data_IF_555526160406
#
_entry.id   IF_555526160406
#
_cell.length_a   1.000
_cell.length_b   1.000
_cell.length_c   1.000
_cell.angle_alpha   90.00
_cell.angle_beta   90.00
_cell.angle_gamma   90.00
#
_symmetry.space_group_name_H-M   'P 1'
#
loop_
_entity.id
_entity.type
_entity.pdbx_description
1 polymer ?
#
# COMPACT_ATOMS: atom_id res chain seq x y z
N UNK A 1 -14.40 -0.12 34.57
CA UNK A 1 -15.07 0.87 34.03
C UNK A 1 -14.82 1.64 32.57
N UNK A 2 -15.45 1.76 32.16
CA UNK A 2 -14.76 2.49 30.28
C UNK A 2 -15.08 4.04 30.96
N UNK A 3 -13.77 4.47 30.93
CA UNK A 3 -13.65 5.91 30.91
C UNK A 3 -14.01 7.30 29.88
N UNK A 4 -14.33 8.37 30.15
CA UNK A 4 -14.43 9.20 29.34
C UNK A 4 -13.77 10.22 29.27
N UNK A 5 -13.13 10.23 27.77
CA UNK A 5 -11.68 10.79 27.60
C UNK A 5 -12.12 12.46 26.89
N UNK A 6 -11.91 13.13 27.26
CA UNK A 6 -12.30 14.71 26.34
C UNK A 6 -11.52 15.01 24.94
N UNK A 7 -11.96 15.36 24.31
CA UNK A 7 -11.02 15.56 22.54
C UNK A 7 -9.34 16.13 22.54
N UNK A 8 -9.43 17.01 23.47
CA UNK A 8 -8.08 17.15 23.49
C UNK A 8 -7.26 15.81 24.59
N UNK A 9 -7.72 14.91 25.31
CA UNK A 9 -7.56 13.89 25.43
C UNK A 9 -6.80 12.51 24.12
N UNK A 10 -8.02 12.75 23.58
CA UNK A 10 -7.88 11.88 22.44
C UNK A 10 -7.24 12.29 21.51
N UNK A 11 -6.74 13.68 21.10
CA UNK A 11 -5.88 14.20 20.52
C UNK A 11 -4.52 13.88 21.12
N UNK A 12 -4.27 14.14 21.87
CA UNK A 12 -2.83 13.81 22.80
C UNK A 12 -2.57 12.34 22.61
N UNK A 13 -3.13 11.84 22.79
CA UNK A 13 -3.37 9.61 22.43
C UNK A 13 -3.15 9.95 21.29
N UNK A 14 -3.81 10.07 20.21
CA UNK A 14 -3.27 9.99 18.54
C UNK A 14 -2.14 10.67 18.02
N UNK A 15 -1.66 11.80 18.97
CA UNK A 15 -0.28 12.56 18.79
C UNK A 15 0.79 12.23 18.90
N UNK A 16 0.65 11.54 20.37
CA UNK A 16 2.03 10.44 21.04
C UNK A 16 1.77 8.93 19.81
N UNK A 17 1.35 8.43 19.04
CA UNK A 17 1.37 7.52 18.07
C UNK A 17 2.98 7.53 17.54
N UNK A 18 4.17 7.05 18.70
CA UNK A 18 5.09 6.26 18.22
C UNK A 18 5.33 6.52 16.47
N UNK A 19 6.19 7.47 15.85
CA UNK A 19 6.26 7.66 14.85
C UNK A 19 5.88 6.06 13.41
N UNK A 20 5.14 5.75 12.74
CA UNK A 20 4.71 4.75 11.98
C UNK A 20 6.19 3.80 11.31
N UNK A 21 7.09 3.62 11.49
CA UNK A 21 7.96 3.09 11.20
C UNK A 21 7.31 2.51 10.19
N UNK A 22 7.61 3.23 8.62
CA UNK A 22 7.40 2.60 7.46
C UNK A 22 7.25 1.08 6.85
N UNK A 23 6.07 0.59 7.74
CA UNK A 23 6.29 -0.37 6.97
C UNK A 23 6.85 -0.95 5.22
N UNK A 24 8.07 -1.65 5.31
CA UNK A 24 8.37 -1.82 3.86
C UNK A 24 7.05 -2.35 2.98
N UNK A 25 7.13 -2.01 1.87
CA UNK A 25 5.98 -1.78 0.69
C UNK A 25 6.20 -3.41 0.47
N UNK A 26 5.36 -4.10 -0.12
CA UNK A 26 5.62 -5.67 -0.75
C UNK A 26 5.96 -5.29 -1.82
N UNK A 27 6.86 -6.04 -2.38
CA UNK A 27 7.43 -5.94 -3.38
C UNK A 27 8.19 -4.47 -3.99
N UNK A 28 8.34 -4.09 -2.45
CA UNK A 28 8.37 -2.28 -2.93
C UNK A 28 9.71 -2.22 -4.21
N UNK A 29 10.44 -3.19 -3.87
CA UNK A 29 11.92 -2.88 -3.95
C UNK A 29 11.93 -3.41 -5.74
N UNK A 30 11.15 -4.45 -5.94
CA UNK A 30 10.89 -4.27 -7.45
C UNK A 30 10.49 -3.41 -8.21
N UNK A 31 9.21 -2.89 -7.53
CA UNK A 31 8.65 -1.89 -8.14
C UNK A 31 9.41 -0.37 -8.46
N UNK A 32 10.38 -0.24 -7.78
CA UNK A 32 11.32 0.68 -7.24
C UNK A 32 12.37 0.89 -8.29
N UNK A 33 12.35 -0.26 -8.73
CA UNK A 33 13.51 -0.52 -9.84
C UNK A 33 12.41 -0.65 -11.16
N UNK A 34 11.65 -0.90 -11.69
CA UNK A 34 10.84 -0.84 -12.99
C UNK A 34 11.06 0.70 -13.22
N UNK A 35 11.60 0.19 -14.73
CA UNK A 35 11.34 2.31 -15.76
C UNK A 35 10.15 2.18 -15.79
N UNK A 36 10.19 3.31 -16.33
CA UNK A 36 8.75 3.99 -16.64
C UNK A 36 8.21 3.30 -18.04
N UNK A 37 6.91 2.85 -18.27
CA UNK A 37 6.12 1.64 -18.62
C UNK A 37 6.42 0.24 -18.80
N UNK A 38 7.59 0.08 -17.79
CA UNK A 38 7.62 -1.89 -17.24
C UNK A 38 6.67 -1.80 -16.25
N UNK A 39 6.37 -3.25 -16.44
CA UNK A 39 5.35 -3.62 -14.99
C UNK A 39 5.63 -4.94 -14.61
N UNK A 40 5.30 -5.11 -13.54
CA UNK A 40 5.33 -6.26 -12.48
C UNK A 40 4.45 -7.19 -12.71
N UNK A 41 4.34 -8.29 -12.94
CA UNK A 41 3.07 -9.28 -12.36
C UNK A 41 3.51 -9.77 -11.13
N UNK A 42 1.87 -9.61 -10.31
CA UNK A 42 2.33 -10.29 -9.25
C UNK A 42 0.99 -11.16 -9.70
N UNK A 43 1.35 -12.77 -9.36
CA UNK A 43 0.58 -13.83 -9.28
C UNK A 43 -0.77 -13.59 -7.98
N UNK A 44 -1.86 -13.86 -7.75
CA UNK A 44 -2.41 -14.97 -6.53
C UNK A 44 -1.97 -15.18 -5.91
N UNK A 45 -0.89 -16.28 -6.50
CA UNK A 45 -0.66 -17.14 -5.80
C UNK A 45 0.76 -16.19 -4.96
N UNK A 46 1.43 -15.81 -4.86
CA UNK A 46 2.49 -14.86 -4.79
C UNK A 46 2.44 -13.73 -3.93
N UNK A 47 1.31 -13.15 -4.36
CA UNK A 47 0.07 -12.03 -3.36
C UNK A 47 -0.01 -12.61 -1.57
N UNK A 48 -1.44 -13.94 -1.98
CA UNK A 48 -1.35 -15.13 -0.94
C UNK A 48 -0.35 -15.18 0.28
N UNK A 49 0.57 -15.83 -0.66
CA UNK A 49 1.87 -16.30 0.65
C UNK A 49 3.04 -15.79 0.64
N UNK A 50 2.85 -14.24 0.19
CA UNK A 50 4.15 -13.21 0.67
C UNK A 50 3.40 -12.37 1.71
N UNK A 51 2.27 -11.89 0.98
CA UNK A 51 1.55 -11.09 1.96
C UNK A 51 0.69 -11.22 3.10
N UNK A 52 -0.43 -12.23 3.00
CA UNK A 52 -0.68 -12.78 4.11
C UNK A 52 -2.23 -11.83 4.35
N UNK A 53 -2.29 -11.08 3.15
CA UNK A 53 -3.32 -9.74 3.36
C UNK A 53 -4.57 -10.50 2.59
N UNK A 54 -5.86 -9.96 3.51
CA UNK A 54 -6.77 -10.09 3.12
C UNK A 54 -7.46 -9.14 1.57
N UNK A 55 -6.62 -7.89 2.51
CA UNK A 55 -6.70 -7.10 1.12
C UNK A 55 -6.00 -7.03 -0.57
N UNK A 56 -7.13 -7.00 -1.29
CA UNK A 56 -7.25 -6.91 -2.89
C UNK A 56 -5.53 -5.92 -3.40
N UNK A 57 -4.50 -6.64 -4.23
CA UNK A 57 -3.71 -5.50 -4.78
C UNK A 57 -3.72 -4.53 -5.18
N UNK A 58 -4.80 -4.48 -5.71
CA UNK A 58 -5.23 -2.78 -6.27
C UNK A 58 -5.41 -1.87 -5.34
N UNK A 59 -6.25 -2.06 -4.04
CA UNK A 59 -6.23 -1.33 -3.13
C UNK A 59 -4.94 -1.11 -2.15
N UNK A 60 -4.21 -2.05 -2.26
CA UNK A 60 -3.28 -1.93 -1.26
C UNK A 60 -2.24 -1.44 -1.68
N UNK A 61 -2.02 -1.13 -3.03
CA UNK A 61 -1.00 -0.60 -4.34
C UNK A 61 -1.23 1.22 -4.32
N UNK A 62 -3.23 1.16 -4.56
CA UNK A 62 -3.13 2.24 -4.92
C UNK A 62 -3.29 2.88 -3.54
N UNK A 63 -3.44 2.55 -2.18
CA UNK A 63 -2.85 3.34 -0.95
C UNK A 63 -1.76 3.74 -0.62
N UNK A 64 -0.78 2.83 -1.17
CA UNK A 64 1.03 3.22 -0.80
C UNK A 64 1.13 4.43 -2.20
N UNK A 65 0.53 4.00 -3.13
CA UNK A 65 1.34 4.62 -4.43
C UNK A 65 0.60 5.94 -5.21
N UNK A 66 -0.81 5.47 -4.86
CA UNK A 66 -1.63 6.82 -5.45
C UNK A 66 -2.58 7.55 -4.72
N UNK A 67 -2.72 7.30 -3.41
CA UNK A 67 -3.52 8.08 -2.59
C UNK A 67 -3.77 9.51 -2.63
N UNK A 68 -2.18 9.60 -2.25
CA UNK A 68 -1.69 11.20 -1.44
C UNK A 68 -1.29 11.67 -2.69
N UNK A 69 -0.63 11.06 -3.88
CA UNK A 69 -0.15 11.59 -5.08
C UNK A 69 -1.19 12.48 -5.93
N UNK A 70 -0.33 13.53 -6.43
CA UNK A 70 -0.89 14.27 -7.41
C UNK A 70 -1.04 13.94 -8.85
N UNK A 71 0.01 12.76 -8.87
CA UNK A 71 0.12 12.14 -10.31
C UNK A 71 -0.14 10.42 -10.05
N UNK A 72 -0.54 10.23 -10.95
CA UNK A 72 -0.63 8.79 -10.93
C UNK A 72 0.93 7.77 -11.23
N UNK A 73 1.31 7.08 -10.22
CA UNK A 73 2.51 6.91 -10.43
C UNK A 73 2.72 5.28 -10.51
N UNK A 74 1.56 4.21 -10.16
CA UNK A 74 1.59 2.98 -10.14
C UNK A 74 0.26 2.83 -10.99
N UNK A 75 -0.22 1.92 -12.13
CA UNK A 75 -1.24 1.72 -12.77
C UNK A 75 -1.46 0.08 -12.58
N UNK A 76 -2.48 -0.24 -11.84
CA UNK A 76 -2.88 -1.43 -11.45
C UNK A 76 -3.79 -2.18 -11.92
N UNK A 77 -3.99 -2.99 -12.94
CA UNK A 77 -4.62 -3.94 -13.69
C UNK A 77 -5.04 -4.97 -13.04
N UNK A 78 -6.22 -5.79 -13.11
CA UNK A 78 -6.74 -7.39 -12.70
C UNK A 78 -6.15 -7.89 -14.62
N UNK A 79 -5.81 -8.87 -14.89
CA UNK A 79 -5.38 -9.80 -15.37
C UNK A 79 -5.37 -11.06 -15.04
N UNK A 80 -5.58 -12.29 -15.92
CA UNK A 80 -6.28 -13.57 -15.88
C UNK A 80 -5.45 -14.49 -14.59
N UNK A 81 -3.93 -14.07 -14.29
CA UNK A 81 -3.72 -14.51 -13.47
C UNK A 81 -2.89 -14.12 -12.21
N UNK A 82 -3.22 -12.66 -12.23
CA UNK A 82 -2.96 -11.54 -10.78
C UNK A 82 -3.69 -10.43 -10.88
N UNK A 83 -2.23 -9.00 -10.88
CA UNK A 83 -2.55 -8.39 -11.33
C UNK A 83 -0.69 -7.98 -11.66
N UNK A 84 -0.98 -7.27 -12.76
CA UNK A 84 0.15 -5.57 -13.66
C UNK A 84 0.07 -4.59 -12.95
N UNK A 85 1.30 -4.94 -12.38
CA UNK A 85 1.76 -3.40 -11.77
C UNK A 85 2.84 -2.24 -12.95
N UNK A 86 1.91 -1.41 -13.38
CA UNK A 86 3.00 -0.95 -14.54
C UNK A 86 3.64 0.65 -13.89
N UNK A 87 4.28 0.60 -13.60
CA UNK A 87 4.94 1.97 -13.60
C UNK A 87 5.02 2.93 -14.57
N UNK A 88 4.21 4.38 -13.87
CA UNK A 88 3.90 5.20 -15.15
C UNK A 88 4.85 7.06 -15.10
N UNK A 89 5.55 6.92 -13.59
CA UNK A 89 6.33 8.10 -14.01
C UNK A 89 7.77 7.60 -13.60
#
# INVERSE_FOLDING_TARGET
>A
MPQKLTQKEVKDLLGSKVGRRRKAIFFGKEIENLKKGEGLLVTHKEWKDTTKLKTKPSTYYYNKYNKDSKRKILSIASVVDGYLLTKMV
#
